data_IF_344154392481
#
_entry.id   IF_344154392481
#
_cell.length_a   1.000
_cell.length_b   1.000
_cell.length_c   1.000
_cell.angle_alpha   90.00
_cell.angle_beta   90.00
_cell.angle_gamma   90.00
#
_symmetry.space_group_name_H-M   'P 1'
#
loop_
_entity.id
_entity.type
_entity.pdbx_description
1 polymer ?
#
# COMPACT_ATOMS: atom_id res chain seq x y z
N UNK A 1 -9.11 -10.15 16.85
CA UNK A 1 -8.91 -10.69 15.18
C UNK A 1 -8.05 -10.09 14.94
N UNK A 2 -7.49 -9.20 14.89
CA UNK A 2 -6.28 -8.72 14.03
C UNK A 2 -6.99 -7.77 12.39
N UNK A 3 -8.18 -8.33 12.43
CA UNK A 3 -8.42 -7.68 11.28
C UNK A 3 -9.62 -6.69 11.33
N UNK A 4 -9.64 -5.38 10.45
CA UNK A 4 -10.45 -4.26 10.65
C UNK A 4 -11.76 -4.98 10.75
N UNK A 5 -12.84 -4.13 11.48
CA UNK A 5 -14.47 -4.74 11.40
C UNK A 5 -14.90 -3.81 9.95
N UNK A 6 -14.90 -2.65 9.56
CA UNK A 6 -15.32 -2.64 8.07
C UNK A 6 -14.66 -1.93 7.02
N UNK A 7 -14.73 -1.39 5.87
CA UNK A 7 -14.12 -1.79 4.63
C UNK A 7 -13.37 -0.68 4.79
N UNK A 8 -11.51 -0.70 4.40
CA UNK A 8 -10.30 0.21 4.45
C UNK A 8 -9.97 0.60 3.31
N UNK A 9 -9.43 1.72 2.62
CA UNK A 9 -8.33 1.70 2.17
C UNK A 9 -7.50 2.66 2.19
N UNK A 10 -5.91 2.39 1.87
CA UNK A 10 -5.21 2.91 1.93
C UNK A 10 -3.96 3.05 0.53
N UNK A 11 -3.41 4.33 0.30
CA UNK A 11 -2.72 4.62 -0.79
C UNK A 11 -3.86 4.32 -1.99
N UNK A 12 -4.86 4.57 -1.82
CA UNK A 12 -5.91 4.17 -3.40
C UNK A 12 -6.32 2.44 -3.14
N UNK A 13 -5.23 1.85 -2.01
CA UNK A 13 -5.72 -0.22 -2.48
C UNK A 13 -6.50 -0.05 -1.60
N UNK A 14 -7.76 -0.96 -1.42
CA UNK A 14 -9.10 -1.53 -0.48
C UNK A 14 -7.49 -2.77 0.41
N UNK A 15 -7.98 -2.39 1.52
CA UNK A 15 -7.37 -3.27 2.26
C UNK A 15 -7.84 -4.35 2.85
N UNK A 16 -9.54 -4.08 3.27
CA UNK A 16 -10.56 -4.92 3.38
C UNK A 16 -11.56 -3.76 2.43
N UNK A 17 -12.50 -5.02 1.79
CA UNK A 17 -13.84 -4.11 0.93
C UNK A 17 -15.22 -4.06 1.95
N UNK A 18 -15.67 -3.07 2.09
CA UNK A 18 -16.86 -2.91 2.83
C UNK A 18 -18.33 -3.51 2.57
N UNK A 19 -18.82 -4.09 3.62
CA UNK A 19 -19.94 -4.62 4.29
C UNK A 19 -21.20 -3.82 3.60
N UNK A 20 -21.70 -4.46 2.55
CA UNK A 20 -23.10 -3.25 2.02
C UNK A 20 -24.40 -3.15 2.80
N UNK A 21 -24.67 -1.93 2.81
CA UNK A 21 -25.57 -1.71 3.91
C UNK A 21 -25.28 -1.86 5.41
N UNK A 22 -23.99 -1.93 5.81
CA UNK A 22 -23.98 -2.45 7.45
C UNK A 22 -23.66 -1.70 8.31
N UNK A 23 -24.64 -0.31 8.34
CA UNK A 23 -24.70 0.39 9.14
C UNK A 23 -23.41 1.58 9.53
N UNK A 24 -22.31 0.89 9.06
CA UNK A 24 -21.46 1.71 9.01
C UNK A 24 -21.18 3.21 8.67
N UNK A 25 -20.64 3.76 8.69
CA UNK A 25 -20.01 5.28 8.45
C UNK A 25 -18.30 5.31 8.01
N UNK A 26 -18.33 5.82 7.41
CA UNK A 26 -16.58 6.10 6.66
C UNK A 26 -16.56 7.46 6.77
N UNK A 27 -15.06 7.48 7.01
CA UNK A 27 -14.05 9.02 7.10
C UNK A 27 -13.55 8.21 6.16
N UNK A 28 -13.41 9.09 5.13
CA UNK A 28 -12.45 8.96 3.89
C UNK A 28 -11.96 10.94 3.55
N UNK A 29 -10.44 10.72 2.73
CA UNK A 29 -9.85 11.36 2.74
C UNK A 29 -9.28 11.30 1.24
N UNK A 30 -9.69 11.87 0.05
CA UNK A 30 -9.46 11.84 -1.03
C UNK A 30 -8.47 12.45 -1.99
N UNK A 31 -7.97 12.10 -3.39
CA UNK A 31 -7.13 12.58 -3.85
C UNK A 31 -7.02 14.14 -4.46
N UNK A 32 -8.09 14.61 -4.11
CA UNK A 32 -8.75 16.17 -4.37
C UNK A 32 -8.62 17.01 -2.98
N UNK A 33 -7.97 16.22 -1.91
CA UNK A 33 -7.53 16.96 -0.46
C UNK A 33 -8.52 17.21 -0.08
N UNK A 34 -9.57 16.67 0.01
CA UNK A 34 -11.32 16.68 0.78
C UNK A 34 -11.37 15.64 1.35
N UNK A 35 -11.64 16.01 2.88
CA UNK A 35 -11.95 15.10 4.29
C UNK A 35 -14.18 14.84 3.88
N UNK A 36 -14.18 13.67 3.94
CA UNK A 36 -15.82 13.75 4.19
C UNK A 36 -16.36 12.09 5.09
N UNK A 37 -17.75 12.27 5.62
CA UNK A 37 -17.80 11.77 7.01
C UNK A 37 -19.11 10.81 5.73
N UNK A 38 -18.67 9.93 5.13
CA UNK A 38 -19.68 9.36 4.32
C UNK A 38 -21.10 8.25 4.98
N UNK A 39 -22.19 8.28 4.18
CA UNK A 39 -23.30 7.09 5.35
C UNK A 39 -22.95 5.84 4.72
N UNK A 40 -23.96 4.74 4.50
CA UNK A 40 -23.53 3.51 4.42
C UNK A 40 -23.27 3.41 2.58
N UNK A 41 -22.53 2.54 2.85
CA UNK A 41 -21.98 1.79 1.26
C UNK A 41 -22.65 0.90 0.75
N UNK A 42 -22.70 0.43 -0.37
CA UNK A 42 -22.97 -0.50 -1.49
C UNK A 42 -22.05 -0.49 -2.26
N UNK A 43 -22.07 -1.77 -3.26
CA UNK A 43 -21.15 -2.17 -4.42
C UNK A 43 -22.28 -2.15 -5.45
N UNK A 44 -22.52 -1.21 -6.69
CA UNK A 44 -23.26 -2.00 -7.55
C UNK A 44 -23.22 -2.54 -8.31
N UNK A 45 -24.08 -4.06 -8.10
CA UNK A 45 -23.63 -5.22 -8.94
C UNK A 45 -23.34 -5.00 -10.67
N UNK A 46 -23.62 -3.77 -11.55
CA UNK A 46 -23.70 -3.40 -12.97
C UNK A 46 -21.65 -2.43 -12.82
N UNK A 47 -21.32 -2.65 -11.42
CA UNK A 47 -19.95 -1.94 -11.82
C UNK A 47 -19.21 -2.77 -10.42
N UNK A 48 -18.94 -4.05 -10.46
CA UNK A 48 -18.03 -4.97 -9.64
C UNK A 48 -17.49 -5.52 -11.12
N UNK A 49 -16.77 -5.33 -12.21
CA UNK A 49 -15.82 -6.24 -13.61
C UNK A 49 -14.39 -6.35 -12.83
N UNK A 50 -13.95 -7.39 -13.69
CA UNK A 50 -12.92 -8.03 -14.73
C UNK A 50 -13.00 -7.70 -15.74
N UNK A 51 -12.44 -6.72 -16.86
CA UNK A 51 -12.55 -6.49 -17.52
C UNK A 51 -11.78 -7.39 -18.79
N UNK A 52 -10.82 -8.26 -19.82
CA UNK A 52 -10.31 -8.83 -20.71
C UNK A 52 -10.07 -8.13 -21.51
N UNK A 53 -9.60 -7.16 -21.78
CA UNK A 53 -9.79 -5.33 -22.70
C UNK A 53 -8.90 -5.77 -24.28
N UNK A 54 -8.38 -6.55 -24.01
CA UNK A 54 -7.43 -6.86 -25.61
C UNK A 54 -8.42 -7.80 -26.55
N UNK A 55 -9.75 -8.53 -25.82
CA UNK A 55 -10.64 -9.27 -26.33
C UNK A 55 -12.45 -9.12 -25.89
N UNK A 56 -12.47 -7.53 -25.06
CA UNK A 56 -13.60 -7.32 -24.50
C UNK A 56 -14.80 -7.96 -24.19
N UNK A 57 -14.28 -8.90 -23.20
CA UNK A 57 -14.98 -9.73 -22.49
C UNK A 57 -14.49 -9.20 -20.83
N UNK A 58 -15.73 -9.43 -20.11
CA UNK A 58 -15.92 -8.95 -18.60
C UNK A 58 -16.21 -10.44 -17.21
N UNK A 59 -15.63 -10.21 -16.58
CA UNK A 59 -16.17 -11.16 -15.82
C UNK A 59 -17.03 -10.81 -14.00
N UNK A 60 -17.59 -10.56 -13.39
CA UNK A 60 -17.95 -10.60 -11.76
C UNK A 60 -16.69 -10.37 -11.22
N UNK A 61 -16.32 -9.37 -10.82
CA UNK A 61 -15.90 -9.53 -9.52
C UNK A 61 -16.72 -9.55 -8.20
N UNK A 62 -16.52 -10.78 -7.59
CA UNK A 62 -17.17 -11.29 -6.40
C UNK A 62 -16.77 -11.02 -5.29
N UNK A 63 -15.24 -10.38 -4.81
CA UNK A 63 -14.97 -9.92 -3.42
C UNK A 63 -13.24 -9.33 -3.58
N UNK A 64 -12.88 -8.53 -2.82
CA UNK A 64 -11.62 -8.12 -2.46
C UNK A 64 -11.27 -8.08 -0.80
N UNK A 65 -10.01 -9.12 -0.81
CA UNK A 65 -9.20 -9.35 0.16
C UNK A 65 -10.00 -9.81 1.16
N UNK A 66 -10.73 -10.84 0.83
CA UNK A 66 -11.79 -11.94 1.65
C UNK A 66 -11.51 -13.31 1.66
N UNK A 67 -11.71 -14.27 2.31
CA UNK A 67 -11.16 -15.59 2.45
C UNK A 67 -12.24 -16.17 0.78
N UNK A 68 -11.29 -16.85 -0.04
CA UNK A 68 -11.93 -17.79 -1.59
C UNK A 68 -12.34 -19.05 -0.89
N UNK A 69 -13.60 -19.19 -0.55
CA UNK A 69 -14.19 -20.26 -0.64
C UNK A 69 -15.34 -20.58 -1.06
N UNK A 70 -15.77 -19.99 -2.44
CA UNK A 70 -17.04 -20.08 -3.24
C UNK A 70 -16.49 -20.50 -4.64
N UNK A 71 -17.62 -20.22 -5.95
CA UNK A 71 -17.76 -20.30 -6.52
C UNK A 71 -18.22 -18.97 -7.25
N UNK A 72 -16.45 -17.59 -6.93
CA UNK A 72 -16.67 -16.54 -7.27
C UNK A 72 -14.82 -15.78 -7.91
N UNK A 73 -15.05 -14.73 -8.27
CA UNK A 73 -13.28 -14.31 -8.32
C UNK A 73 -13.70 -13.29 -7.09
N UNK A 74 -12.31 -13.53 -6.69
CA UNK A 74 -11.75 -12.88 -5.58
C UNK A 74 -10.31 -12.24 -6.20
N UNK A 75 -10.33 -10.69 -5.50
CA UNK A 75 -8.99 -10.22 -6.07
C UNK A 75 -8.16 -10.27 -4.56
N UNK A 76 -6.89 -10.44 -4.59
CA UNK A 76 -5.92 -10.05 -3.53
C UNK A 76 -4.67 -9.41 -3.78
N UNK A 77 -4.79 -8.38 -2.79
CA UNK A 77 -4.12 -6.95 -2.92
C UNK A 77 -2.72 -7.39 -2.03
N UNK A 78 -1.56 -6.71 -2.20
CA UNK A 78 -0.34 -6.57 -0.77
C UNK A 78 -0.64 -6.29 0.46
N UNK A 79 -2.01 -5.77 0.61
CA UNK A 79 -2.79 -5.19 1.85
C UNK A 79 -3.17 -6.29 2.95
N UNK A 80 -3.25 -7.67 1.86
CA UNK A 80 -4.18 -8.67 2.23
C UNK A 80 -3.11 -9.74 3.21
N UNK A 81 -1.86 -10.00 2.71
CA UNK A 81 -1.18 -10.56 2.73
C UNK A 81 0.37 -10.99 2.05
N UNK A 82 1.45 -11.39 2.39
CA UNK A 82 2.37 -11.74 1.43
C UNK A 82 2.14 -12.95 0.32
N UNK A 83 1.08 -13.62 0.57
CA UNK A 83 0.27 -13.98 -0.33
C UNK A 83 -1.35 -14.62 -0.48
N UNK A 84 -2.17 -14.85 -1.11
CA UNK A 84 -3.36 -15.20 -0.93
C UNK A 84 -3.81 -16.28 -0.08
N UNK A 85 -3.39 -17.13 0.79
CA UNK A 85 -3.20 -18.06 1.55
C UNK A 85 -4.28 -19.12 1.52
N UNK A 86 -4.37 -18.71 -0.33
CA UNK A 86 -5.56 -19.58 -0.61
C UNK A 86 -5.07 -21.51 -0.73
N UNK A 87 -5.86 -22.31 -0.73
CA UNK A 87 -5.63 -23.87 -1.05
C UNK A 87 -5.31 -23.95 -2.69
N UNK A 88 -5.56 -25.45 -2.51
CA UNK A 88 -5.14 -25.77 -3.96
C UNK A 88 -6.72 -25.77 -4.37
N UNK A 89 -6.95 -26.49 -5.67
CA UNK A 89 -8.30 -26.15 -6.51
C UNK A 89 -9.10 -25.31 -7.03
N UNK A 90 -8.20 -24.37 -7.73
CA UNK A 90 -8.55 -23.19 -7.99
C UNK A 90 -7.61 -22.13 -9.26
N UNK A 91 -8.08 -21.49 -10.01
CA UNK A 91 -7.28 -20.80 -10.80
C UNK A 91 -6.68 -19.45 -10.22
N UNK A 92 -5.31 -19.09 -9.72
CA UNK A 92 -4.54 -17.58 -9.43
C UNK A 92 -4.08 -17.34 -10.69
N UNK A 93 -4.53 -15.78 -10.81
CA UNK A 93 -3.87 -15.08 -12.56
C UNK A 93 -2.83 -13.94 -11.54
N UNK A 94 -1.79 -13.73 -11.36
CA UNK A 94 -0.83 -12.71 -11.09
C UNK A 94 -0.69 -11.45 -11.91
N UNK A 95 -1.25 -10.47 -11.58
CA UNK A 95 -1.27 -9.16 -12.78
C UNK A 95 -0.13 -8.23 -12.09
N UNK A 96 0.41 -7.47 -12.87
CA UNK A 96 1.13 -6.15 -12.66
C UNK A 96 0.38 -5.04 -13.02
N UNK A 97 0.28 -4.00 -11.69
CA UNK A 97 -0.52 -3.37 -12.16
C UNK A 97 -0.13 -1.97 -12.63
N UNK A 98 -0.66 -0.77 -12.88
CA UNK A 98 -0.19 0.39 -14.04
C UNK A 98 -0.62 1.42 -13.10
N UNK A 99 -1.25 0.86 -11.99
CA UNK A 99 -2.19 1.93 -10.80
C UNK A 99 -2.94 0.97 -9.82
N UNK A 100 -3.12 1.79 -8.92
CA UNK A 100 -4.03 1.39 -7.59
C UNK A 100 -5.23 0.49 -7.90
N UNK A 101 -5.90 -0.55 -7.74
CA UNK A 101 -6.86 -1.01 -7.91
C UNK A 101 -8.28 -0.25 -7.14
N UNK A 102 -7.89 1.16 -6.81
CA UNK A 102 -9.34 1.59 -5.90
C UNK A 102 -10.34 1.86 -6.32
N UNK A 103 -11.17 2.35 -5.80
CA UNK A 103 -12.45 3.05 -6.07
C UNK A 103 -12.85 3.38 -7.39
N UNK A 104 -13.70 2.79 -8.34
CA UNK A 104 -13.91 4.21 -9.56
C UNK A 104 -12.95 3.98 -10.78
N UNK A 105 -11.79 3.75 -10.29
CA UNK A 105 -10.39 3.70 -11.03
C UNK A 105 -10.22 3.28 -12.07
N UNK A 106 -10.76 2.03 -12.49
CA UNK A 106 -10.79 1.40 -13.87
C UNK A 106 -9.62 1.17 -14.01
N UNK A 107 -8.91 0.52 -12.88
CA UNK A 107 -7.63 0.44 -12.94
C UNK A 107 -7.20 -0.85 -13.75
N UNK A 108 -5.31 -0.71 -14.21
CA UNK A 108 -5.12 -1.69 -15.77
C UNK A 108 -3.85 -1.95 -15.32
N UNK A 109 -3.68 -3.17 -15.71
CA UNK A 109 -2.22 -4.19 -15.65
C UNK A 109 -2.40 -5.36 -16.59
N UNK A 110 -1.21 -6.21 -16.39
CA UNK A 110 -0.88 -7.18 -17.15
C UNK A 110 -1.02 -8.37 -16.61
N UNK A 111 -1.30 -9.86 -17.25
CA UNK A 111 -1.38 -10.83 -16.59
C UNK A 111 0.03 -11.47 -16.84
N UNK A 112 0.56 -11.98 -15.68
CA UNK A 112 1.78 -11.96 -15.88
C UNK A 112 2.39 -13.67 -15.29
N UNK A 113 1.59 -14.12 -14.77
CA UNK A 113 1.48 -15.65 -14.29
C UNK A 113 -0.05 -16.06 -14.34
N UNK A 114 -0.17 -17.46 -14.51
CA UNK A 114 -1.55 -18.09 -14.39
C UNK A 114 -1.37 -19.84 -13.75
N UNK A 115 -2.04 -19.65 -12.78
CA UNK A 115 -1.34 -20.98 -12.02
C UNK A 115 -2.73 -21.57 -11.33
N UNK A 116 -2.96 -23.15 -11.56
CA UNK A 116 -3.20 -24.15 -11.23
C UNK A 116 -3.66 -24.33 -9.55
N UNK A 117 -3.22 -23.51 -9.04
CA UNK A 117 -2.53 -23.77 -7.40
C UNK A 117 -2.81 -22.35 -6.40
N UNK A 118 -3.05 -22.55 -5.17
CA UNK A 118 -3.39 -20.93 -4.31
C UNK A 118 -1.65 -21.16 -4.01
N UNK A 119 -1.59 -20.11 -2.97
CA UNK A 119 -1.09 -19.62 -2.23
C UNK A 119 0.33 -18.66 -3.00
N UNK A 120 -0.31 -18.06 -4.40
CA UNK A 120 0.32 -16.67 -5.14
C UNK A 120 0.58 -15.75 -4.33
N UNK A 121 2.39 -15.65 -4.02
CA UNK A 121 2.85 -14.55 -3.04
C UNK A 121 2.22 -13.09 -4.22
N UNK A 122 1.51 -12.16 -3.53
CA UNK A 122 1.32 -11.03 -4.21
C UNK A 122 2.72 -9.68 -4.23
N UNK A 123 3.45 -9.66 -4.97
CA UNK A 123 4.30 -8.31 -4.91
C UNK A 123 3.63 -6.97 -5.03
N UNK A 124 4.52 -6.40 -4.49
CA UNK A 124 4.13 -4.70 -4.41
C UNK A 124 3.65 -4.39 -5.71
N UNK A 125 2.56 -3.66 -6.22
CA UNK A 125 1.83 -3.14 -7.47
C UNK A 125 1.21 -4.44 -8.16
N UNK A 126 0.86 -5.69 -7.53
CA UNK A 126 0.36 -6.68 -8.39
C UNK A 126 -1.15 -7.00 -7.43
N UNK A 127 -1.51 -7.75 -8.46
CA UNK A 127 -2.35 -8.30 -6.97
C UNK A 127 -3.02 -9.90 -7.86
N UNK A 128 -3.89 -10.68 -7.20
CA UNK A 128 -3.66 -12.06 -7.93
C UNK A 128 -5.45 -12.21 -7.60
N UNK A 129 -5.89 -12.16 -9.09
CA UNK A 129 -7.04 -12.88 -8.89
C UNK A 129 -7.42 -14.25 -8.93
N UNK A 130 -7.97 -14.80 -7.93
CA UNK A 130 -8.74 -15.93 -7.74
C UNK A 130 -9.84 -16.52 -7.61
N UNK A 131 -9.86 -17.63 -8.20
CA UNK A 131 -10.99 -17.99 -8.65
C UNK A 131 -11.38 -19.55 -8.38
N UNK A 132 -12.50 -20.34 -7.99
CA UNK A 132 -12.67 -21.65 -7.45
C UNK A 132 -13.69 -22.16 -8.15
N UNK A 133 -14.05 -23.07 -8.94
CA UNK A 133 -15.37 -23.97 -9.32
C UNK A 133 -15.41 -23.28 -10.51
N UNK A 134 -16.92 -23.37 -10.84
CA UNK A 134 -17.18 -22.95 -12.74
C UNK A 134 -16.54 -21.32 -12.92
N UNK A 135 -16.26 -20.31 -11.95
CA UNK A 135 -15.33 -19.21 -12.15
C UNK A 135 -14.34 -19.22 -12.42
N UNK A 136 -13.41 -20.39 -12.05
CA UNK A 136 -11.77 -20.75 -12.13
C UNK A 136 -11.89 -21.48 -13.56
N UNK A 137 -13.00 -22.36 -13.88
CA UNK A 137 -12.89 -22.75 -15.43
C UNK A 137 -12.91 -21.87 -16.52
N UNK A 138 -13.86 -20.63 -16.33
CA UNK A 138 -13.94 -19.49 -17.10
C UNK A 138 -13.19 -18.77 -16.92
N UNK A 139 -12.00 -18.11 -16.16
CA UNK A 139 -10.81 -17.64 -15.98
C UNK A 139 -9.64 -18.23 -16.33
N UNK A 140 -9.67 -19.46 -16.34
CA UNK A 140 -8.52 -20.09 -17.26
C UNK A 140 -8.83 -20.07 -18.51
N UNK A 141 -10.43 -20.35 -18.82
CA UNK A 141 -10.68 -20.29 -20.63
C UNK A 141 -9.96 -18.93 -21.22
N UNK A 142 -10.33 -17.76 -20.10
CA UNK A 142 -10.15 -16.55 -20.38
C UNK A 142 -9.01 -15.85 -20.61
N UNK A 143 -7.94 -15.72 -19.56
CA UNK A 143 -7.07 -15.42 -18.95
C UNK A 143 -5.61 -15.89 -20.24
N UNK A 144 -5.11 -14.83 -20.33
CA UNK A 144 -3.44 -14.93 -20.94
C UNK A 144 -2.56 -14.19 -20.51
N UNK A 145 -1.35 -14.53 -20.40
CA UNK A 145 -0.05 -14.18 -20.15
C UNK A 145 0.27 -13.00 -21.49
N UNK A 146 0.66 -11.70 -20.51
CA UNK A 146 0.67 -10.79 -21.41
C UNK A 146 -0.42 -10.05 -21.61
N UNK A 147 -1.93 -10.81 -21.36
CA UNK A 147 -3.24 -9.58 -21.69
C UNK A 147 -3.49 -8.64 -21.09
N UNK A 148 -4.11 -7.24 -21.18
CA UNK A 148 -4.18 -6.19 -20.75
C UNK A 148 -5.38 -6.23 -20.09
N UNK A 149 -5.35 -6.89 -18.30
CA UNK A 149 -6.66 -6.25 -17.70
C UNK A 149 -7.55 -4.59 -17.10
N UNK A 150 -8.65 -4.84 -17.11
CA UNK A 150 -9.29 -3.68 -16.31
C UNK A 150 -9.88 -4.27 -15.18
N UNK A 151 -9.87 -3.55 -14.23
CA UNK A 151 -10.51 -3.60 -12.74
C UNK A 151 -11.42 -2.56 -12.43
N UNK A 152 -12.53 -2.94 -12.40
CA UNK A 152 -13.88 -1.88 -11.68
C UNK A 152 -13.96 -2.20 -10.51
N UNK A 153 -14.55 -1.89 -9.30
CA UNK A 153 -14.87 -1.67 -8.61
C UNK A 153 -15.38 -0.29 -7.90
N UNK A 154 -16.61 0.30 -7.86
CA UNK A 154 -17.34 1.05 -7.71
C UNK A 154 -18.44 0.76 -6.19
N UNK A 155 -18.36 2.05 -5.54
CA UNK A 155 -19.56 1.90 -4.08
C UNK A 155 -20.31 3.36 -4.66
N UNK A 156 -21.39 3.28 -4.30
CA UNK A 156 -22.55 3.88 -4.01
C UNK A 156 -22.43 3.89 -2.49
N UNK A 157 -22.82 5.34 -2.30
CA UNK A 157 -23.12 5.92 -0.82
C UNK A 157 -24.81 6.01 -0.30
N UNK A 158 -25.70 6.07 0.58
CA UNK A 158 -26.93 6.33 0.67
C UNK A 158 -26.47 7.07 2.24
N UNK A 159 -27.61 7.67 3.01
CA UNK A 159 -28.04 7.96 4.35
C UNK A 159 -27.88 7.41 5.12
N UNK A 160 -27.32 7.62 6.72
CA UNK A 160 -26.58 6.59 7.61
C UNK A 160 -27.89 5.73 8.30
N UNK A 161 -28.91 5.61 8.16
CA UNK A 161 -29.87 5.06 7.80
C UNK A 161 -30.25 3.61 6.55
N UNK A 162 -29.22 3.80 5.60
CA UNK A 162 -29.05 3.04 4.93
C UNK A 162 -30.26 3.20 3.42
N UNK A 163 -31.20 4.20 4.01
CA UNK A 163 -32.14 4.46 2.74
C UNK A 163 -31.93 5.16 1.46
N UNK A 164 -31.51 6.67 1.60
CA UNK A 164 -31.90 7.63 0.90
C UNK A 164 -30.69 7.69 0.20
N UNK A 165 -30.47 8.05 -0.84
CA UNK A 165 -29.12 7.79 -1.88
C UNK A 165 -28.31 9.61 -0.81
N UNK A 166 -26.99 9.52 -1.02
CA UNK A 166 -26.43 10.27 -0.57
C UNK A 166 -24.69 10.35 -1.03
N UNK A 167 -24.39 10.68 -2.30
CA UNK A 167 -23.31 10.78 -3.34
C UNK A 167 -22.60 11.23 -2.52
N UNK A 168 -21.58 10.70 -2.44
CA UNK A 168 -19.98 11.09 -1.82
C UNK A 168 -19.00 10.65 -3.24
N UNK A 169 -18.05 11.98 -2.91
CA UNK A 169 -16.59 11.41 -3.70
C UNK A 169 -16.08 10.30 -3.85
N UNK A 170 -16.06 9.23 -3.70
CA UNK A 170 -15.94 7.70 -3.60
C UNK A 170 -13.85 7.55 -4.67
N UNK A 171 -15.04 7.78 -5.41
CA UNK A 171 -13.93 7.38 -6.84
C UNK A 171 -12.66 7.83 -6.94
N UNK A 172 -12.33 9.15 -5.72
CA UNK A 172 -11.28 9.92 -5.76
C UNK A 172 -10.71 9.01 -4.42
N UNK A 173 -11.25 8.22 -3.81
CA UNK A 173 -10.74 7.57 -2.38
C UNK A 173 -9.11 7.53 -2.31
N UNK A 174 -8.59 8.09 -1.06
CA UNK A 174 -7.12 7.85 -1.24
C UNK A 174 -6.84 7.10 0.41
N UNK A 175 -7.67 7.49 1.68
CA UNK A 175 -7.29 6.89 2.89
C UNK A 175 -9.05 6.64 3.14
N UNK A 176 -9.16 5.66 3.87
CA UNK A 176 -10.45 5.63 4.24
C UNK A 176 -10.77 4.49 5.55
N UNK A 177 -11.27 4.90 6.51
CA UNK A 177 -11.21 3.49 7.81
C UNK A 177 -12.98 4.05 8.10
N UNK A 178 -13.66 2.52 8.39
CA UNK A 178 -14.77 2.86 9.30
C UNK A 178 -14.80 3.24 10.56
N UNK A 179 -16.04 3.77 10.86
CA UNK A 179 -16.06 4.07 12.34
C UNK A 179 -17.59 3.63 12.72
N UNK A 180 -18.02 3.46 13.73
CA UNK A 180 -19.18 2.62 14.42
C UNK A 180 -20.46 3.41 14.23
N UNK A 181 -20.14 4.73 14.29
CA UNK A 181 -21.25 5.39 14.14
C UNK A 181 -21.15 7.17 13.79
N UNK A 182 -22.24 7.63 13.61
CA UNK A 182 -21.92 9.45 13.33
C UNK A 182 -22.66 9.93 14.82
N UNK A 183 -21.66 10.52 15.45
CA UNK A 183 -22.07 11.59 16.88
C UNK A 183 -22.38 12.78 16.27
N UNK A 184 -22.01 13.45 15.07
CA UNK A 184 -22.43 14.77 14.50
C UNK A 184 -22.34 14.67 13.08
N UNK A 185 -23.53 15.44 12.53
CA UNK A 185 -24.07 15.20 10.98
C UNK A 185 -24.54 16.54 10.90
N UNK A 186 -23.88 17.22 9.72
CA UNK A 186 -24.15 18.86 9.37
C UNK A 186 -24.54 19.43 10.80
N UNK A 187 -23.96 19.52 11.56
CA UNK A 187 -24.18 20.66 13.25
C UNK A 187 -25.24 19.81 13.94
N UNK A 188 -25.94 18.53 13.51
CA UNK A 188 -27.31 18.29 14.39
C UNK A 188 -26.26 17.11 15.14
N UNK A 189 -26.73 16.98 16.79
CA UNK A 189 -26.31 15.98 17.17
C UNK A 189 -27.23 14.68 17.05
N UNK A 190 -26.30 13.61 16.68
CA UNK A 190 -27.10 12.42 16.53
C UNK A 190 -27.59 11.71 17.90
N UNK A 191 -28.07 11.22 18.26
CA UNK A 191 -28.47 10.34 20.06
C UNK A 191 -28.42 8.91 19.64
N UNK A 192 -27.68 8.32 20.28
CA UNK A 192 -28.01 6.69 20.43
C UNK A 192 -28.42 6.28 22.04
N UNK A 193 -29.61 6.61 22.29
CA UNK A 193 -29.84 6.88 23.78
C UNK A 193 -30.09 4.77 24.15
N UNK A 194 -30.55 3.81 23.50
CA UNK A 194 -30.16 2.60 23.63
C UNK A 194 -29.21 2.18 23.82
N UNK A 195 -27.98 2.55 22.88
CA UNK A 195 -26.26 2.10 22.52
C UNK A 195 -25.68 2.47 24.04
N UNK A 196 -25.57 1.32 25.25
CA UNK A 196 -24.85 1.60 25.99
C UNK A 196 -23.49 2.06 25.86
N UNK A 197 -22.59 1.63 24.56
CA UNK A 197 -21.29 2.37 23.93
C UNK A 197 -21.53 3.67 23.86
N UNK A 198 -22.62 4.39 23.38
CA UNK A 198 -22.67 6.04 23.51
C UNK A 198 -23.15 6.72 24.85
N UNK A 199 -24.09 5.99 25.34
CA UNK A 199 -24.73 6.63 26.40
C UNK A 199 -23.57 6.57 27.85
N UNK A 200 -22.82 5.65 27.63
CA UNK A 200 -21.86 5.31 28.98
C UNK A 200 -20.78 6.29 28.77
N UNK A 201 -19.88 7.02 29.77
CA UNK A 201 -18.77 7.32 29.69
C UNK A 201 -17.39 6.21 29.57
N UNK A 202 -16.82 6.53 28.19
CA UNK A 202 -15.87 5.89 27.99
C UNK A 202 -14.60 6.93 27.34
N UNK A 203 -13.06 6.09 27.03
CA UNK A 203 -12.40 6.98 26.55
C UNK A 203 -12.83 6.77 25.13
N UNK A 204 -12.49 7.75 24.46
CA UNK A 204 -13.18 7.94 22.72
C UNK A 204 -12.01 7.96 21.92
N UNK A 205 -11.95 7.64 20.60
CA UNK A 205 -10.88 8.16 19.57
C UNK A 205 -12.00 8.67 18.72
N UNK A 206 -11.82 9.84 18.19
CA UNK A 206 -12.81 10.35 16.70
C UNK A 206 -12.33 11.19 15.79
N UNK A 207 -12.91 11.06 14.64
CA UNK A 207 -12.51 12.29 13.38
C UNK A 207 -13.61 13.19 14.02
N UNK A 208 -13.33 14.48 13.44
CA UNK A 208 -14.34 15.55 13.40
C UNK A 208 -14.08 16.15 12.38
N UNK A 209 -15.03 16.90 11.46
CA UNK A 209 -14.44 17.84 10.33
C UNK A 209 -15.38 19.15 10.36
N UNK A 210 -14.42 19.99 9.81
CA UNK A 210 -16.00 21.56 9.05
C UNK A 210 -14.93 21.38 7.96
N UNK A 211 -15.33 22.65 6.91
CA UNK A 211 -14.41 22.99 5.57
C UNK A 211 -13.10 23.16 5.73
N UNK A 212 -12.45 23.61 7.24
CA UNK A 212 -11.47 23.99 7.12
C UNK A 212 -10.32 23.04 7.71
N UNK A 213 -10.91 22.40 9.05
CA UNK A 213 -10.07 21.02 9.57
C UNK A 213 -10.29 19.70 9.51
N UNK A 214 -9.52 18.85 10.13
CA UNK A 214 -10.04 17.78 10.58
C UNK A 214 -9.13 18.03 11.10
N UNK A 215 -10.35 17.25 12.57
CA UNK A 215 -9.76 16.74 14.26
C UNK A 215 -9.67 15.36 14.07
N UNK A 216 -8.12 14.58 14.73
CA UNK A 216 -8.44 13.59 15.22
C UNK A 216 -8.21 14.15 16.62
N UNK A 217 -9.26 13.22 17.31
CA UNK A 217 -9.82 13.41 18.62
C UNK A 217 -9.74 11.76 19.73
N UNK A 218 -8.80 11.75 21.09
CA UNK A 218 -8.39 11.21 21.55
C UNK A 218 -9.20 11.26 23.06
N UNK A 219 -10.36 10.74 24.07
CA UNK A 219 -10.04 11.52 25.28
C UNK A 219 -9.89 10.03 26.17
N UNK A 220 -9.38 10.41 27.28
CA UNK A 220 -8.97 9.30 28.31
C UNK A 220 -10.26 8.85 28.83
N UNK A 221 -10.36 8.21 29.36
CA UNK A 221 -11.25 7.54 30.58
C UNK A 221 -10.87 6.26 31.46
N UNK A 222 -11.84 6.04 32.20
CA UNK A 222 -11.76 5.15 33.00
C UNK A 222 -10.54 5.63 34.31
N UNK A 223 -10.57 6.48 34.22
CA UNK A 223 -9.19 6.30 35.63
C UNK A 223 -9.67 7.53 36.10
N UNK A 224 -10.40 7.31 37.67
CA UNK A 224 -10.91 8.17 38.48
C UNK A 224 -9.72 9.39 38.71
N UNK A 225 -9.98 10.18 38.69
CA UNK A 225 -8.81 11.46 39.60
C UNK A 225 -7.94 11.97 38.62
N UNK A 226 -8.60 11.36 37.38
CA UNK A 226 -7.98 11.77 35.97
C UNK A 226 -8.41 12.53 34.63
N UNK A 227 -9.11 11.54 34.45
CA UNK A 227 -10.10 11.21 33.60
C UNK A 227 -11.42 10.30 33.47
N UNK A 228 -12.42 10.57 33.47
CA UNK A 228 -13.60 9.35 33.56
C UNK A 228 -14.46 9.38 31.51
N UNK A 229 -13.49 10.12 31.12
CA UNK A 229 -13.76 9.61 30.07
C UNK A 229 -15.32 10.76 28.81
N UNK A 230 -15.70 10.39 28.10
CA UNK A 230 -17.03 11.10 27.49
C UNK A 230 -18.33 10.26 26.99
N UNK A 231 -19.20 10.23 27.35
CA UNK A 231 -20.55 10.04 26.36
C UNK A 231 -20.26 10.16 24.85
N UNK A 232 -21.25 9.99 24.17
CA UNK A 232 -21.01 10.18 22.57
C UNK A 232 -21.50 12.11 22.42
N UNK A 233 -22.43 11.91 23.29
CA UNK A 233 -23.80 12.92 23.14
C UNK A 233 -22.19 14.10 23.91
N UNK A 234 -21.60 14.13 24.91
CA UNK A 234 -20.49 14.76 25.58
C UNK A 234 -19.77 15.23 24.61
N UNK A 235 -19.13 14.43 23.88
CA UNK A 235 -18.07 14.11 22.43
C UNK A 235 -18.45 15.21 21.43
N UNK A 236 -20.17 15.14 21.01
CA UNK A 236 -20.32 15.73 19.84
C UNK A 236 -20.46 17.10 20.20
N UNK A 237 -20.69 17.54 21.90
CA UNK A 237 -21.24 18.88 21.89
C UNK A 237 -19.55 19.45 22.14
N UNK A 238 -18.47 19.04 22.29
CA UNK A 238 -17.27 19.50 22.46
C UNK A 238 -16.98 19.77 21.00
N UNK A 239 -16.64 18.79 20.01
CA UNK A 239 -16.50 19.00 18.69
C UNK A 239 -17.49 19.81 18.19
N UNK A 240 -18.81 20.09 18.41
CA UNK A 240 -19.08 21.44 17.86
C UNK A 240 -19.09 22.81 18.61
N UNK A 241 -19.23 22.65 19.40
CA UNK A 241 -19.17 23.69 20.74
C UNK A 241 -18.18 24.57 20.47
N UNK A 242 -16.62 23.52 20.67
CA UNK A 242 -14.89 23.82 21.12
C UNK A 242 -14.50 23.77 19.78
N UNK A 243 -14.77 22.99 18.91
CA UNK A 243 -13.56 22.79 17.91
C UNK A 243 -14.33 23.46 16.64
N UNK A 244 -15.81 23.72 16.88
CA UNK A 244 -16.24 24.17 15.26
C UNK A 244 -16.81 22.88 14.45
N UNK A 245 -16.39 21.92 14.73
CA UNK A 245 -16.60 20.73 13.80
C UNK A 245 -18.62 20.41 12.95
N UNK A 246 -18.52 20.35 12.41
CA UNK A 246 -20.05 20.31 11.77
C UNK A 246 -20.13 18.33 11.74
N UNK A 247 -19.37 18.04 11.08
CA UNK A 247 -19.42 16.31 11.11
C UNK A 247 -18.53 15.79 12.14
N UNK A 248 -18.67 14.68 12.37
CA UNK A 248 -18.56 13.49 14.01
C UNK A 248 -18.50 12.27 13.57
N UNK A 249 -17.38 11.11 13.50
CA UNK A 249 -17.68 10.08 13.37
C UNK A 249 -16.77 9.62 14.76
N UNK A 250 -17.47 8.15 15.19
CA UNK A 250 -16.96 7.41 16.47
C UNK A 250 -15.82 6.16 16.19
N UNK A 251 -14.92 6.54 16.52
CA UNK A 251 -13.68 5.23 16.21
C UNK A 251 -13.57 4.73 17.32
N UNK A 252 -13.00 3.23 16.89
CA UNK A 252 -12.62 2.12 18.55
C UNK A 252 -12.31 3.02 19.36
N UNK A 253 -12.44 2.59 20.16
CA UNK A 253 -12.42 3.58 21.84
C UNK A 253 -12.01 2.67 22.96
N UNK A 254 -12.10 3.15 24.16
CA UNK A 254 -11.81 2.04 25.57
C UNK A 254 -10.60 2.06 25.75
N UNK A 255 -9.94 0.94 25.63
CA UNK A 255 -8.18 0.66 25.75
C UNK A 255 -7.87 0.22 24.98
N UNK A 256 -8.58 0.59 23.47
CA UNK A 256 -7.76 0.43 22.45
C UNK A 256 -7.81 2.54 21.88
N UNK A 257 -7.89 3.49 22.94
CA UNK A 257 -7.77 5.17 22.63
C UNK A 257 -6.20 5.11 22.88
N UNK A 258 -5.80 5.53 21.87
CA UNK A 258 -4.24 5.87 22.19
C UNK A 258 -3.77 6.92 20.80
N UNK A 259 -3.35 8.32 20.85
CA UNK A 259 -2.47 9.32 20.14
C UNK A 259 -0.80 9.26 20.25
N UNK A 260 -0.73 9.05 19.43
CA UNK A 260 0.76 9.29 19.11
C UNK A 260 1.48 10.44 18.34
N UNK A 261 2.19 11.04 19.46
CA UNK A 261 2.88 12.88 18.43
C UNK A 261 4.49 12.04 18.77
N UNK A 262 5.23 12.59 17.36
CA UNK A 262 6.45 12.86 17.07
C UNK A 262 7.49 11.36 18.13
N UNK A 263 6.71 10.38 17.63
CA UNK A 263 7.49 8.95 18.53
C UNK A 263 6.90 8.87 19.86
N UNK A 264 6.08 9.40 20.73
CA UNK A 264 5.34 9.17 21.61
C UNK A 264 4.25 9.15 22.05
N UNK A 265 3.85 8.65 23.12
CA UNK A 265 2.67 8.91 23.05
C UNK A 265 2.19 9.77 24.03
N UNK A 266 1.12 10.65 23.55
CA UNK A 266 0.39 11.44 24.21
C UNK A 266 -0.74 11.87 25.22
N UNK A 267 -1.24 10.54 25.23
CA UNK A 267 -2.47 10.32 26.12
C UNK A 267 -2.27 8.93 26.79
N UNK A 268 -2.98 8.63 27.99
CA UNK A 268 -3.10 7.84 29.46
C UNK A 268 -3.99 6.77 28.82
N UNK A 269 -3.37 5.92 28.11
CA UNK A 269 -4.31 4.25 27.63
C UNK A 269 -4.72 3.57 29.15
N UNK A 270 -6.40 3.35 28.81
CA UNK A 270 -6.99 3.32 29.78
C UNK A 270 -6.68 1.63 30.53
N UNK A 271 -6.28 0.97 29.74
CA UNK A 271 -6.02 -0.28 30.13
C UNK A 271 -4.70 -0.15 31.20
N UNK A 272 -3.93 0.70 31.28
CA UNK A 272 -3.04 1.24 32.22
C UNK A 272 -0.94 0.72 30.87
N UNK A 273 -1.80 0.37 29.94
CA UNK A 273 -0.36 0.22 28.71
C UNK A 273 -1.76 0.31 27.17
N UNK A 274 -0.71 0.25 26.46
CA UNK A 274 -1.01 0.22 24.90
C UNK A 274 -1.45 -0.98 24.25
N UNK A 275 -3.17 -0.70 24.32
CA UNK A 275 -3.63 -2.17 23.48
C UNK A 275 -3.33 -2.29 21.93
N UNK A 276 -3.00 -3.49 21.53
CA UNK A 276 -2.71 -4.46 20.18
C UNK A 276 -4.21 -4.03 19.40
N UNK A 277 -3.95 -2.74 18.72
CA UNK A 277 -5.24 -3.02 17.53
C UNK A 277 -5.15 -3.15 16.57
N UNK A 278 -6.02 -3.44 15.36
CA UNK A 278 -6.28 -3.97 14.05
C UNK A 278 -5.33 -2.90 13.08
N UNK A 279 -5.50 -1.97 13.55
CA UNK A 279 -5.49 -0.61 12.45
C UNK A 279 -5.51 0.59 12.92
N UNK A 280 -5.50 1.81 12.06
CA UNK A 280 -5.34 3.03 13.19
C UNK A 280 -5.11 4.38 11.98
N UNK A 281 -5.02 5.30 12.48
CA UNK A 281 -5.13 6.60 11.45
C UNK A 281 -3.75 7.52 11.50
N UNK A 282 -2.90 7.45 10.19
CA UNK A 282 -1.87 8.05 10.84
C UNK A 282 -1.54 9.24 9.77
N UNK A 283 -1.20 10.54 10.28
CA UNK A 283 -1.07 12.07 9.11
C UNK A 283 0.35 11.59 9.03
N UNK A 284 1.01 11.39 7.69
CA UNK A 284 2.13 11.62 7.05
C UNK A 284 2.07 12.60 6.14
N UNK A 285 3.62 13.26 6.62
CA UNK A 285 4.05 14.32 4.79
C UNK A 285 4.89 12.81 4.23
N UNK A 286 4.11 13.44 2.84
CA UNK A 286 4.61 12.43 1.55
C UNK A 286 5.92 12.88 1.14
N UNK A 287 7.33 12.80 1.11
CA UNK A 287 8.29 12.99 0.72
C UNK A 287 8.12 12.83 -0.85
N UNK A 288 9.19 13.68 -1.26
CA UNK A 288 8.75 13.99 -2.91
C UNK A 288 9.40 11.79 -3.10
N UNK A 289 9.40 11.19 -3.99
CA UNK A 289 10.16 9.70 -4.67
C UNK A 289 12.01 10.47 -4.45
N UNK A 290 12.38 9.86 -3.85
CA UNK A 290 14.12 9.91 -4.44
C UNK A 290 14.16 8.46 -5.06
N UNK A 291 15.00 8.74 -6.40
CA UNK A 291 15.72 7.47 -6.47
C UNK A 291 17.20 7.42 -7.02
N UNK A 292 17.83 6.08 -6.57
CA UNK A 292 19.35 5.90 -6.80
C UNK A 292 19.55 5.50 -8.31
N UNK A 293 20.28 5.79 -8.96
CA UNK A 293 21.12 6.04 -10.33
C UNK A 293 22.41 4.93 -10.76
N UNK A 294 22.53 3.93 -9.16
CA UNK A 294 23.64 3.50 -8.93
C UNK A 294 23.59 2.04 -9.94
N UNK A 295 22.55 2.19 -10.30
CA UNK A 295 22.32 0.91 -11.53
C UNK A 295 21.65 0.95 -12.44
N UNK A 296 20.84 0.28 -13.53
CA UNK A 296 20.47 0.37 -14.63
C UNK A 296 19.79 -0.96 -15.09
N UNK A 297 18.48 -0.87 -15.78
CA UNK A 297 17.77 -2.02 -16.03
C UNK A 297 18.33 -2.76 -16.63
N UNK A 298 18.95 -4.13 -16.58
CA UNK A 298 19.42 -5.11 -17.80
C UNK A 298 21.17 -5.24 -17.37
N UNK A 299 21.24 -4.52 -16.05
CA UNK A 299 22.53 -4.26 -15.85
C UNK A 299 22.85 -5.57 -15.00
N UNK A 300 23.63 -6.24 -14.81
CA UNK A 300 24.51 -7.98 -14.21
C UNK A 300 24.82 -7.27 -13.03
N UNK A 301 24.52 -7.45 -11.87
CA UNK A 301 24.86 -7.51 -10.37
C UNK A 301 24.81 -8.68 -9.50
N UNK A 302 25.64 -9.03 -8.33
CA UNK A 302 26.48 -9.53 -7.80
C UNK A 302 26.23 -9.38 -6.28
N UNK A 303 25.57 -10.24 -5.87
CA UNK A 303 25.19 -10.11 -4.21
C UNK A 303 26.65 -10.09 -3.40
N UNK A 304 26.84 -9.27 -2.49
CA UNK A 304 27.92 -9.02 -1.71
C UNK A 304 28.03 -9.89 -0.54
N UNK A 305 26.88 -9.87 0.01
CA UNK A 305 26.79 -10.67 1.17
C UNK A 305 25.23 -11.64 1.01
N UNK A 306 25.01 -12.85 2.38
CA UNK A 306 23.59 -13.44 2.01
C UNK A 306 22.79 -12.20 2.35
N UNK A 307 21.61 -12.09 1.55
CA UNK A 307 20.77 -11.21 1.13
C UNK A 307 19.21 -11.24 0.77
N UNK A 308 18.16 -10.87 1.62
CA UNK A 308 16.99 -11.40 1.36
C UNK A 308 16.39 -10.44 -0.15
N UNK A 309 15.39 -11.24 -0.93
CA UNK A 309 14.88 -10.61 -1.62
C UNK A 309 13.40 -10.46 -1.32
N UNK A 310 12.96 -9.51 -1.20
CA UNK A 310 11.12 -9.22 -1.20
C UNK A 310 10.14 -9.12 -1.91
N UNK A 311 9.58 -9.05 -1.48
CA UNK A 311 8.16 -9.05 -2.57
C UNK A 311 7.26 -7.46 -2.62
N UNK A 312 8.46 -6.79 -1.83
CA UNK A 312 8.42 -5.14 -2.51
C UNK A 312 9.18 -4.31 -1.59
N UNK A 313 9.59 -3.04 -2.14
CA UNK A 313 10.63 -2.31 -1.64
C UNK A 313 10.32 -1.65 -0.19
N UNK A 314 11.42 -2.47 0.69
CA UNK A 314 11.25 -1.86 2.35
C UNK A 314 11.22 -3.36 2.97
N UNK A 315 11.54 -3.09 4.24
CA UNK A 315 11.75 -4.35 4.95
C UNK A 315 10.42 -4.44 6.18
N UNK A 316 9.50 -3.95 5.62
CA UNK A 316 8.35 -4.12 6.13
C UNK A 316 7.77 -4.77 5.22
N UNK A 317 7.98 -5.36 3.97
CA UNK A 317 7.78 -6.49 3.25
C UNK A 317 8.60 -7.45 3.52
N UNK A 318 7.50 -8.86 3.76
CA UNK A 318 8.17 -10.03 3.83
C UNK A 318 9.04 -10.68 2.57
N UNK A 319 9.96 -10.90 3.32
CA UNK A 319 11.18 -11.57 2.67
C UNK A 319 10.61 -13.06 2.25
N UNK A 320 10.91 -13.72 1.17
CA UNK A 320 10.46 -15.03 0.62
C UNK A 320 11.72 -15.92 -0.13
N UNK A 321 12.74 -15.52 0.15
CA UNK A 321 13.94 -16.66 0.43
C UNK A 321 15.20 -15.42 0.34
N UNK A 322 16.27 -16.19 0.68
CA UNK A 322 17.84 -15.45 1.06
C UNK A 322 18.66 -15.51 -0.25
N UNK A 323 19.57 -14.97 -1.15
CA UNK A 323 20.13 -15.23 -1.82
C UNK A 323 21.59 -15.30 -1.40
N UNK A 324 22.35 -16.47 -1.42
CA UNK A 324 23.66 -16.63 -1.06
C UNK A 324 24.61 -15.44 -1.40
N UNK A 325 25.70 -14.96 -1.00
CA UNK A 325 26.56 -14.34 -1.74
C UNK A 325 27.51 -14.45 -2.43
N UNK A 326 27.90 -13.48 -3.29
CA UNK A 326 28.39 -13.96 -4.61
C UNK A 326 27.68 -14.67 -5.33
N UNK A 327 25.83 -14.46 -5.70
CA UNK A 327 25.59 -15.23 -6.89
C UNK A 327 25.11 -13.92 -7.58
N UNK A 328 25.14 -14.38 -9.12
CA UNK A 328 25.05 -13.33 -10.38
C UNK A 328 23.60 -13.56 -10.54
N UNK A 329 23.56 -11.79 -10.70
CA UNK A 329 21.86 -11.64 -10.92
C UNK A 329 21.70 -10.55 -11.89
N UNK A 330 20.27 -10.04 -12.10
CA UNK A 330 20.12 -8.68 -13.08
C UNK A 330 19.45 -7.90 -12.45
N UNK A 331 19.43 -6.84 -12.92
CA UNK A 331 18.45 -5.86 -12.28
C UNK A 331 17.17 -5.81 -13.55
N UNK A 332 16.30 -5.79 -12.99
CA UNK A 332 15.06 -6.00 -13.58
C UNK A 332 14.18 -4.51 -14.14
N UNK A 333 13.24 -4.55 -15.34
CA UNK A 333 12.69 -3.64 -15.46
C UNK A 333 11.40 -3.44 -14.27
N UNK A 334 10.57 -2.27 -13.62
CA UNK A 334 9.57 -2.16 -12.85
C UNK A 334 8.23 -1.25 -14.14
N UNK A 335 7.38 -1.96 -14.15
CA UNK A 335 6.83 -1.02 -15.05
C UNK A 335 6.04 0.46 -14.58
N UNK A 336 5.93 0.94 -13.15
CA UNK A 336 5.91 2.01 -12.64
C UNK A 336 6.94 2.38 -12.38
N UNK A 337 8.17 2.25 -13.20
CA UNK A 337 9.43 2.69 -12.53
C UNK A 337 9.96 3.18 -11.79
N UNK A 338 10.14 2.25 -10.06
CA UNK A 338 10.08 2.26 -9.20
C UNK A 338 11.52 2.15 -8.95
N UNK A 339 12.71 1.33 -10.33
CA UNK A 339 13.88 1.03 -9.68
C UNK A 339 14.47 2.26 -9.24
N UNK A 340 15.43 2.03 -7.72
CA UNK A 340 16.32 2.32 -7.13
C UNK A 340 15.30 3.28 -5.90
N UNK A 341 14.38 3.25 -5.79
CA UNK A 341 13.17 3.97 -5.10
C UNK A 341 14.00 3.74 -3.40
N UNK A 342 14.24 4.93 -2.40
CA UNK A 342 14.27 5.11 -1.55
C UNK A 342 12.94 4.41 -0.42
N UNK A 343 12.84 3.72 0.21
CA UNK A 343 11.83 3.50 0.83
C UNK A 343 12.67 3.65 2.25
N UNK A 344 12.28 3.91 3.48
CA UNK A 344 12.45 4.31 4.98
C UNK A 344 13.83 4.21 4.54
N UNK A 345 14.65 5.05 4.14
CA UNK A 345 16.21 5.53 4.06
C UNK A 345 16.73 4.63 3.19
N UNK A 346 16.33 3.58 2.64
CA UNK A 346 17.45 2.66 1.92
C UNK A 346 16.60 2.61 0.12
N UNK A 347 17.77 1.96 -0.84
CA UNK A 347 17.41 2.48 -2.17
C UNK A 347 16.91 0.72 -2.52
N UNK A 348 16.12 0.89 -3.25
CA UNK A 348 15.71 -0.59 -3.91
C UNK A 348 15.38 -0.92 -5.04
N UNK A 349 15.95 -2.07 -5.60
CA UNK A 349 16.24 -2.26 -6.41
C UNK A 349 15.41 -3.65 -6.84
N UNK A 350 14.27 -3.68 -8.07
CA UNK A 350 13.78 -4.74 -8.71
C UNK A 350 14.82 -6.05 -9.70
N UNK A 351 15.30 -7.09 -8.58
CA UNK A 351 15.73 -8.03 -9.39
C UNK A 351 15.83 -9.05 -9.54
N UNK A 352 16.57 -9.89 -10.38
CA UNK A 352 16.15 -11.25 -10.11
C UNK A 352 17.56 -12.29 -9.98
N UNK A 353 17.39 -13.04 -9.34
CA UNK A 353 18.77 -14.21 -9.00
C UNK A 353 17.67 -15.47 -9.02
N UNK A 354 18.70 -16.25 -10.09
CA UNK A 354 18.32 -17.74 -10.43
C UNK A 354 16.85 -18.22 -10.78
N UNK A 355 16.17 -17.35 -11.33
CA UNK A 355 14.77 -17.23 -11.57
C UNK A 355 14.12 -17.24 -10.77
N UNK A 356 14.57 -16.66 -8.96
CA UNK A 356 13.65 -15.86 -8.57
C UNK A 356 13.76 -14.23 -8.74
N UNK A 357 12.68 -13.40 -8.48
CA UNK A 357 12.88 -12.37 -8.36
C UNK A 357 11.97 -11.31 -7.79
N UNK A 358 12.15 -10.62 -7.31
CA UNK A 358 11.76 -9.29 -6.33
C UNK A 358 12.43 -8.09 -6.13
N UNK A 359 12.40 -7.89 -4.95
CA UNK A 359 13.25 -6.39 -3.89
C UNK A 359 14.31 -6.74 -3.33
N UNK A 360 15.35 -6.30 -4.06
CA UNK A 360 16.69 -6.28 -2.65
C UNK A 360 17.13 -4.45 -2.25
N UNK A 361 17.87 -4.60 -1.43
CA UNK A 361 18.21 -3.44 -1.06
C UNK A 361 20.00 -3.09 -1.71
N UNK A 362 19.71 -2.27 -1.95
CA UNK A 362 21.04 -1.42 -3.04
C UNK A 362 22.32 -1.77 -2.41
N UNK A 363 22.71 -1.81 -0.90
CA UNK A 363 23.80 -2.29 0.02
C UNK A 363 24.49 -3.53 -0.30
N UNK A 364 23.31 -4.28 -0.67
CA UNK A 364 23.55 -6.02 -0.89
C UNK A 364 24.01 -6.26 -2.31
N UNK A 365 23.64 -5.33 -3.31
CA UNK A 365 24.32 -5.62 -4.75
C UNK A 365 25.92 -4.73 -5.16
N UNK A 366 26.38 -5.70 -5.79
CA UNK A 366 27.62 -4.82 -6.65
C UNK A 366 26.99 -4.92 -7.98
N UNK A 367 27.75 -4.11 -8.74
CA UNK A 367 27.63 -3.86 -10.42
C UNK A 367 28.94 -5.33 -10.60
N UNK A 368 28.51 -6.48 -11.54
CA UNK A 368 29.47 -7.03 -11.73
C UNK A 368 29.97 -6.78 -13.14
N UNK A 369 31.31 -5.51 -12.89
CA UNK A 369 32.37 -5.30 -14.12
C UNK A 369 33.09 -6.61 -14.76
N UNK A 370 32.46 -6.66 -15.43
CA UNK A 370 33.30 -7.43 -16.74
C UNK A 370 34.20 -6.82 -16.60
N UNK A 371 35.19 -6.87 -16.45
CA UNK A 371 36.61 -6.87 -16.74
C UNK A 371 36.76 -7.45 -18.35
N UNK A 372 36.63 -7.16 -19.31
CA UNK A 372 36.59 -7.65 -20.73
C UNK A 372 38.53 -7.23 -21.06
N UNK A 373 39.40 -7.77 -20.74
CA UNK A 373 40.76 -7.50 -20.15
C UNK A 373 41.45 -6.81 -21.56
N UNK A 374 41.43 -5.25 -21.63
CA UNK A 374 42.15 -4.52 -22.26
C UNK A 374 42.01 -2.98 -21.84
N UNK A 375 43.56 -3.29 -21.58
CA UNK A 375 44.55 -2.47 -20.82
C UNK A 375 44.99 -2.36 -19.69
N UNK A 376 45.89 -3.52 -19.06
CA UNK A 376 47.05 -3.83 -18.55
C UNK A 376 48.11 -3.73 -19.53
N UNK A 377 48.33 -2.57 -20.06
CA UNK A 377 49.52 -2.79 -21.39
C UNK A 377 50.05 -1.37 -21.57
N UNK A 378 49.35 0.07 -21.00
CA UNK A 378 49.69 1.25 -21.45
C UNK A 378 50.07 2.47 -20.93
N UNK A 379 49.63 2.60 -19.31
CA UNK A 379 50.27 2.94 -18.41
C UNK A 379 52.00 2.99 -18.69
N UNK A 380 52.20 1.69 -19.08
CA UNK A 380 53.86 1.65 -18.98
C UNK A 380 54.60 2.01 -20.37
N UNK A 381 53.62 2.47 -21.47
CA UNK A 381 54.29 2.46 -22.06
C UNK A 381 54.06 4.03 -22.75
N UNK A 382 53.44 5.05 -21.86
CA UNK A 382 53.59 6.44 -21.97
C UNK A 382 54.18 7.08 -20.82
N UNK A 383 54.57 6.48 -20.11
CA UNK A 383 56.29 6.78 -18.90
C UNK A 383 57.27 6.39 -19.41
N UNK A 384 57.84 5.87 -20.66
CA UNK A 384 58.83 5.23 -20.92
C UNK A 384 59.37 6.19 -22.54
N UNK A 385 58.36 7.06 -22.79
CA UNK A 385 58.94 8.03 -24.14
C UNK A 385 59.14 9.62 -23.69
N UNK A 386 59.71 9.69 -22.22
CA UNK A 386 60.44 10.94 -22.11
C UNK A 386 61.50 11.03 -21.75
N UNK A 387 62.35 9.77 -21.41
CA UNK A 387 63.57 10.11 -20.92
C UNK A 387 64.70 9.24 -22.17
N UNK A 388 65.00 9.88 -22.67
CA UNK A 388 66.90 10.20 -23.46
C UNK A 388 66.92 11.65 -24.15
N UNK A 389 67.33 12.42 -22.66
CA UNK A 389 68.26 13.56 -22.96
C UNK A 389 69.27 13.66 -23.51
N UNK A 390 69.70 13.86 -24.57
CA UNK A 390 70.95 13.63 -25.38
C UNK A 390 72.44 14.25 -24.47
N UNK A 391 73.00 13.30 -24.48
CA UNK A 391 74.68 14.10 -24.24
C UNK A 391 75.38 14.24 -25.63
N UNK A 392 75.50 15.35 -25.85
CA UNK A 392 77.33 15.68 -26.45
C UNK A 392 78.08 14.93 -27.08
N UNK A 393 78.39 15.06 -28.21
CA UNK A 393 79.53 16.43 -28.41
C UNK A 393 80.20 15.68 -30.36
N UNK A 394 81.26 16.72 -30.38
CA UNK A 394 81.41 18.05 -30.73
C UNK A 394 81.76 18.02 -32.41
N UNK A 395 83.04 19.70 -32.31
CA UNK A 395 83.59 19.43 -34.00
C UNK A 395 82.51 20.78 -35.05
N UNK A 396 83.25 21.52 -35.27
CA UNK A 396 84.09 22.06 -35.42
C UNK A 396 83.71 23.14 -36.50
N UNK A 397 84.39 24.47 -36.83
CA UNK A 397 84.49 25.36 -37.40
C UNK A 397 84.37 26.69 -37.25
N UNK A 398 85.47 27.37 -36.94
CA UNK A 398 86.17 28.81 -36.94
C UNK A 398 86.35 28.74 -38.23
N UNK A 399 85.69 29.97 -38.37
CA UNK A 399 87.00 30.67 -39.89
C UNK A 399 88.08 31.32 -39.29
N UNK A 400 88.78 31.34 -40.28
CA UNK A 400 89.84 30.70 -40.57
C UNK A 400 90.49 29.82 -39.96
#
# INVERSE_FOLDING_TARGET
TGVPQSGQIQGGWYIKRFEDYSGGIEFAFNRDREAFIGGCVMHPDDEQWLYFLDRGRKMVLGGINVPQNSDNIVIYTPQYDYNTRTGNGGVEVLVEMLQPAGIGSRAKGYIRSIRDAGSTRIPFDHLVISARGAAGARLAARARIGERIGILSSIDSTSRDCRDRFPEKWDSAFASIGGSFNFLNANEIVNYDSNLGATTRHPRTAVCLNDEYVYFVVVDGRQPGYSIGMTSDELARFCRDRLGAEWGINQDGGGSSAMWLDGEIVNRPSDGRERLVANGLIMVVLEHVRKSTEFEVGLTVRTVRSADIRVGPGDNYAAFTTIPKGTPGIVLPHINNLNGVNARGTNWWRVAFEGKWGWMAEGDLDAEVTWIGVWKGVRDKVLRSSDNSSSEDPVGNTAP
#
